data_IF_801217602948
#
_entry.id   IF_801217602948
#
_cell.length_a   1.000
_cell.length_b   1.000
_cell.length_c   1.000
_cell.angle_alpha   90.00
_cell.angle_beta   90.00
_cell.angle_gamma   90.00
#
_symmetry.space_group_name_H-M   'P 1'
#
loop_
_entity.id
_entity.type
_entity.pdbx_description
1 polymer ?
#
# COMPACT_ATOMS: atom_id res chain seq x y z
N UNK A 1 -19.38 3.24 -37.69
CA UNK A 1 -18.47 2.97 -37.53
C UNK A 1 -17.14 3.10 -36.39
N UNK A 2 -17.06 4.44 -36.54
CA UNK A 2 -16.63 5.46 -35.66
C UNK A 2 -16.71 5.42 -34.50
N UNK A 3 -17.87 5.79 -34.12
CA UNK A 3 -18.50 5.63 -32.92
C UNK A 3 -17.75 4.45 -32.10
N UNK A 4 -18.18 2.62 -32.69
CA UNK A 4 -17.75 1.31 -32.54
C UNK A 4 -16.43 1.57 -31.77
N UNK A 5 -15.23 2.46 -32.90
CA UNK A 5 -14.14 2.36 -32.57
C UNK A 5 -13.58 3.27 -31.18
N UNK A 6 -14.29 4.11 -31.28
CA UNK A 6 -14.15 5.38 -30.11
C UNK A 6 -14.56 4.51 -28.63
N UNK A 7 -15.94 3.93 -28.55
CA UNK A 7 -16.18 2.94 -27.30
C UNK A 7 -14.87 2.74 -26.99
N UNK A 8 -14.49 1.58 -28.22
CA UNK A 8 -13.37 -0.02 -27.83
C UNK A 8 -11.91 1.13 -27.53
N UNK A 9 -12.05 2.28 -28.03
CA UNK A 9 -10.77 3.00 -26.86
C UNK A 9 -10.85 3.17 -26.05
N UNK A 10 -12.43 3.85 -25.60
CA UNK A 10 -12.41 3.96 -24.58
C UNK A 10 -12.52 3.11 -23.33
N UNK A 11 -13.11 1.88 -23.64
CA UNK A 11 -13.20 0.50 -23.08
C UNK A 11 -11.61 0.09 -22.64
N UNK A 12 -10.74 0.01 -23.62
CA UNK A 12 -9.46 -0.25 -23.62
C UNK A 12 -8.36 0.31 -22.16
N UNK A 13 -9.03 1.79 -22.66
CA UNK A 13 -8.08 2.74 -21.29
C UNK A 13 -8.95 2.46 -20.24
N UNK A 14 -10.06 2.42 -19.84
CA UNK A 14 -10.30 1.66 -18.97
C UNK A 14 -9.84 0.41 -18.19
N UNK A 15 -9.65 -0.76 -19.71
CA UNK A 15 -9.91 -1.69 -18.94
C UNK A 15 -7.94 -2.44 -19.24
N UNK A 16 -7.19 -1.31 -19.45
CA UNK A 16 -5.62 -1.69 -19.62
C UNK A 16 -5.10 -2.21 -18.36
N UNK A 17 -4.61 -2.84 -18.86
CA UNK A 17 -3.40 -3.95 -17.84
C UNK A 17 -2.46 -2.80 -17.22
N UNK A 18 -2.03 -2.39 -16.09
CA UNK A 18 -0.93 -1.97 -16.03
C UNK A 18 0.11 -3.23 -15.28
N UNK A 19 1.34 -3.00 -15.64
CA UNK A 19 2.32 -3.92 -14.74
C UNK A 19 2.96 -2.99 -14.21
N UNK A 20 3.01 -3.76 -12.94
CA UNK A 20 3.54 -3.00 -11.76
C UNK A 20 4.39 -4.40 -11.24
N UNK A 21 5.49 -4.08 -10.28
CA UNK A 21 5.97 -5.11 -9.79
C UNK A 21 6.41 -4.44 -7.90
N UNK A 22 5.49 -5.18 -6.88
CA UNK A 22 5.76 -4.81 -5.64
C UNK A 22 6.38 -5.73 -5.20
N UNK A 23 7.56 -5.50 -4.50
CA UNK A 23 7.98 -6.27 -3.37
C UNK A 23 8.58 -7.60 -4.19
N UNK A 24 9.22 -7.31 -5.25
CA UNK A 24 9.57 -8.31 -6.42
C UNK A 24 8.77 -8.87 -7.25
N UNK A 25 7.69 -8.92 -7.39
CA UNK A 25 6.60 -9.43 -7.90
C UNK A 25 5.91 -8.83 -8.44
N UNK A 26 5.58 -9.44 -9.43
CA UNK A 26 5.09 -9.17 -10.80
C UNK A 26 3.87 -9.09 -10.91
N UNK A 27 2.58 -8.01 -10.78
CA UNK A 27 1.11 -7.62 -11.33
C UNK A 27 0.78 -6.87 -12.46
N UNK A 28 -0.50 -7.48 -12.97
CA UNK A 28 -1.37 -6.68 -13.92
C UNK A 28 -2.52 -6.55 -13.09
N UNK A 29 -2.74 -4.96 -13.16
CA UNK A 29 -3.44 -4.24 -12.67
C UNK A 29 -4.58 -3.91 -13.61
N UNK A 30 -5.71 -3.73 -13.62
CA UNK A 30 -6.82 -3.04 -14.15
C UNK A 30 -7.27 -1.48 -13.89
N UNK A 31 -7.19 -0.42 -14.60
CA UNK A 31 -7.28 0.69 -14.62
C UNK A 31 -7.58 1.66 -15.30
N UNK A 32 -8.22 3.14 -15.07
CA UNK A 32 -8.59 4.00 -16.42
C UNK A 32 -6.91 5.05 -16.16
N UNK A 33 -6.34 4.98 -15.11
CA UNK A 33 -4.93 5.82 -15.31
C UNK A 33 -4.17 5.47 -14.78
N UNK A 34 -2.79 4.69 -15.83
CA UNK A 34 -2.08 3.92 -15.15
C UNK A 34 -1.07 4.58 -14.68
N UNK A 35 -0.39 5.97 -14.80
CA UNK A 35 0.37 6.83 -13.84
C UNK A 35 -0.17 6.73 -12.35
N UNK A 36 -1.62 6.82 -12.05
CA UNK A 36 -1.61 6.62 -10.79
C UNK A 36 -1.51 5.18 -10.41
N UNK A 37 -2.06 4.09 -10.60
CA UNK A 37 -1.46 2.95 -10.55
C UNK A 37 -0.37 2.78 -10.13
N UNK A 38 0.50 3.45 -10.73
CA UNK A 38 1.78 3.04 -10.98
C UNK A 38 2.56 3.59 -9.48
N UNK A 39 1.87 5.18 -9.03
CA UNK A 39 2.28 5.72 -8.03
C UNK A 39 1.74 4.63 -6.72
N UNK A 40 0.50 4.38 -6.67
CA UNK A 40 0.25 3.34 -5.76
C UNK A 40 0.76 1.72 -5.79
N UNK A 41 1.26 2.01 -6.86
CA UNK A 41 2.23 0.47 -6.43
C UNK A 41 3.57 0.55 -5.78
N UNK A 42 4.24 1.84 -6.31
CA UNK A 42 5.22 2.54 -6.00
C UNK A 42 5.29 2.46 -3.82
N UNK A 43 4.10 2.88 -3.93
CA UNK A 43 3.98 3.28 -2.02
C UNK A 43 4.08 2.19 -1.62
N UNK A 44 3.33 0.87 -2.13
CA UNK A 44 3.15 -0.06 -1.21
C UNK A 44 4.54 -0.69 -1.44
N UNK A 45 4.92 -0.83 -2.89
CA UNK A 45 6.60 -1.46 -2.45
C UNK A 45 7.59 -0.64 -1.41
N UNK A 46 7.21 0.52 -1.10
CA UNK A 46 8.37 1.17 -0.24
C UNK A 46 7.81 0.72 1.16
N UNK A 47 6.38 0.67 1.36
CA UNK A 47 5.74 0.39 2.93
C UNK A 47 6.26 -1.22 2.79
N UNK A 48 6.36 -1.79 2.17
CA UNK A 48 6.34 -3.64 2.70
C UNK A 48 8.07 -3.52 2.95
N UNK A 49 9.00 -2.54 1.77
CA UNK A 49 10.17 -2.95 2.13
C UNK A 49 10.90 -2.55 3.24
N UNK A 50 10.13 -1.09 3.66
CA UNK A 50 10.27 -0.31 5.41
C UNK A 50 9.92 -1.42 6.30
N UNK A 51 8.72 -2.11 6.00
CA UNK A 51 8.64 -3.16 7.43
C UNK A 51 9.74 -4.34 6.65
N UNK A 52 9.93 -4.17 5.99
CA UNK A 52 11.09 -6.08 5.67
C UNK A 52 12.16 -5.94 6.31
N UNK A 53 12.55 -4.27 6.58
CA UNK A 53 13.62 -3.85 7.26
C UNK A 53 13.90 -3.74 8.36
N UNK A 54 12.39 -3.75 8.91
CA UNK A 54 12.57 -3.30 10.13
C UNK A 54 12.39 -4.66 10.85
N UNK A 55 12.05 -5.37 10.25
CA UNK A 55 10.96 -6.83 10.60
C UNK A 55 12.39 -8.16 10.41
N UNK A 56 12.84 -8.02 9.25
CA UNK A 56 13.82 -9.12 9.14
C UNK A 56 13.15 -10.12 8.66
N UNK A 57 11.53 -10.08 8.73
CA UNK A 57 10.83 -11.12 8.00
C UNK A 57 11.10 -10.91 6.20
N UNK A 58 10.68 -12.47 5.52
CA UNK A 58 10.72 -12.93 4.11
C UNK A 58 9.26 -13.23 3.75
N UNK A 59 8.78 -13.11 4.99
CA UNK A 59 6.68 -13.79 4.90
C UNK A 59 6.35 -12.52 4.12
N UNK A 60 6.26 -12.63 2.81
CA UNK A 60 5.59 -11.79 1.75
C UNK A 60 4.32 -11.32 2.45
N UNK A 61 3.59 -12.56 2.69
CA UNK A 61 2.08 -12.57 3.39
C UNK A 61 2.20 -11.45 4.81
N UNK A 62 2.63 -11.71 5.37
CA UNK A 62 3.06 -11.23 6.95
C UNK A 62 3.37 -9.72 6.33
N UNK A 63 4.28 -9.12 5.62
CA UNK A 63 4.67 -7.80 5.25
C UNK A 63 3.51 -6.94 4.44
N UNK A 64 2.86 -7.83 3.80
CA UNK A 64 1.99 -7.14 2.99
C UNK A 64 0.90 -6.66 3.92
N UNK A 65 0.28 -7.55 5.31
CA UNK A 65 -0.79 -7.48 5.56
C UNK A 65 -0.15 -6.08 6.94
N UNK A 66 1.33 -6.07 7.18
CA UNK A 66 1.59 -5.12 8.22
C UNK A 66 1.86 -4.19 7.20
N UNK A 67 2.25 -3.92 5.86
CA UNK A 67 2.30 -2.23 5.25
C UNK A 67 1.02 -2.18 5.02
N UNK A 68 0.23 -2.90 4.47
CA UNK A 68 -1.65 -2.63 4.55
C UNK A 68 -2.06 -1.66 6.36
N UNK A 69 -1.99 -2.03 6.96
CA UNK A 69 -1.81 -1.51 8.54
C UNK A 69 -1.59 -0.37 8.62
N UNK A 70 0.00 -0.28 7.91
CA UNK A 70 0.42 1.02 8.23
C UNK A 70 -0.25 2.24 7.03
N UNK A 71 -0.91 1.54 6.08
CA UNK A 71 -0.74 2.58 5.13
C UNK A 71 -2.33 2.44 5.38
N UNK A 72 -3.38 2.33 6.29
CA UNK A 72 -4.73 2.23 6.76
C UNK A 72 -4.17 3.22 7.76
N UNK A 73 -3.72 3.08 8.59
CA UNK A 73 -3.55 4.34 9.84
C UNK A 73 -2.98 5.74 9.19
N UNK A 74 -2.02 5.54 8.26
CA UNK A 74 -1.79 6.91 7.65
C UNK A 74 -2.63 7.47 7.36
N UNK A 75 -3.74 6.27 6.44
CA UNK A 75 -5.08 7.53 6.09
C UNK A 75 -6.02 8.24 7.29
N UNK A 76 -6.37 7.35 8.60
CA UNK A 76 -7.09 7.53 8.90
C UNK A 76 -5.85 8.71 10.15
N UNK A 77 -5.38 8.31 10.21
CA UNK A 77 -3.92 10.03 10.62
C UNK A 77 -4.28 11.69 10.14
N UNK A 78 -4.45 11.44 8.57
CA UNK A 78 -4.76 12.12 7.47
C UNK A 78 -5.88 12.78 7.66
N UNK A 79 -6.74 11.51 7.87
CA UNK A 79 -8.31 12.20 7.72
C UNK A 79 -8.53 13.12 8.99
N UNK A 80 -7.72 12.51 10.24
CA UNK A 80 -8.23 12.83 11.74
C UNK A 80 -7.61 14.49 11.90
N UNK A 81 -6.42 14.38 11.60
CA UNK A 81 -5.25 15.54 11.04
C UNK A 81 -6.49 17.02 10.59
N UNK A 82 -7.22 16.55 9.65
CA UNK A 82 -7.87 17.42 8.69
C UNK A 82 -8.91 17.85 9.81
N UNK A 83 -9.59 16.91 10.49
CA UNK A 83 -10.63 17.57 11.68
C UNK A 83 -10.17 17.70 12.93
N UNK A 84 -8.84 17.23 13.43
CA UNK A 84 -8.32 17.89 15.35
C UNK A 84 -6.81 18.89 14.75
N UNK A 85 -6.61 18.67 13.97
CA UNK A 85 -4.79 19.60 13.73
C UNK A 85 -4.29 18.86 13.90
N UNK A 86 -3.70 17.64 14.65
CA UNK A 86 -2.53 17.34 14.34
C UNK A 86 -1.62 16.34 15.85
N UNK A 87 -2.49 16.82 16.64
CA UNK A 87 -1.72 16.14 18.06
C UNK A 87 -1.50 14.93 18.34
N UNK A 88 -3.13 14.42 18.11
CA UNK A 88 -3.62 13.10 18.16
C UNK A 88 -2.35 12.34 16.68
N UNK A 89 -1.76 12.87 15.63
CA UNK A 89 -1.08 12.71 14.74
C UNK A 89 0.56 11.78 15.42
N UNK A 90 0.80 12.41 15.95
CA UNK A 90 2.32 12.23 16.52
C UNK A 90 1.84 10.70 17.58
N UNK A 91 0.92 10.92 18.37
CA UNK A 91 0.74 10.02 19.25
C UNK A 91 0.12 9.05 18.71
N UNK A 92 -0.63 8.87 17.95
CA UNK A 92 -1.19 7.41 16.86
C UNK A 92 -0.23 7.01 15.95
N UNK A 93 1.03 7.66 15.78
CA UNK A 93 2.34 7.49 14.83
C UNK A 93 3.39 6.50 16.14
N UNK A 94 3.28 6.73 16.69
CA UNK A 94 4.30 5.97 18.44
C UNK A 94 3.34 5.03 18.43
N UNK A 95 1.64 4.74 18.64
CA UNK A 95 1.26 3.86 19.49
C UNK A 95 1.38 2.68 17.79
N UNK A 96 1.49 3.07 16.87
CA UNK A 96 1.09 2.04 15.62
C UNK A 96 2.81 1.61 15.32
N UNK A 97 3.96 2.05 16.03
CA UNK A 97 5.33 1.52 15.68
C UNK A 97 5.13 0.21 16.89
N UNK A 98 4.54 1.01 18.49
CA UNK A 98 5.02 0.37 19.30
C UNK A 98 3.71 -0.85 18.72
N UNK A 99 2.96 -1.14 18.32
CA UNK A 99 2.21 -2.20 17.66
C UNK A 99 2.73 -3.47 16.74
N UNK A 100 3.62 -2.84 15.87
CA UNK A 100 4.49 -3.49 15.25
C UNK A 100 5.23 -3.57 15.95
N UNK A 101 6.27 -3.29 16.75
CA UNK A 101 7.47 -4.16 17.42
C UNK A 101 6.77 -5.05 17.86
N UNK A 102 5.49 -5.19 18.82
CA UNK A 102 4.86 -5.90 19.56
C UNK A 102 5.05 -7.49 18.71
N UNK A 103 4.43 -7.32 17.67
CA UNK A 103 3.93 -8.64 16.74
C UNK A 103 5.43 -8.76 16.28
N UNK A 104 7.01 -7.96 16.06
CA UNK A 104 7.74 -8.45 15.78
C UNK A 104 8.32 -9.45 16.77
N UNK A 105 8.08 -9.01 18.10
CA UNK A 105 9.00 -9.63 19.03
C UNK A 105 7.94 -11.07 19.10
N UNK A 106 6.64 -11.20 19.42
CA UNK A 106 6.05 -12.09 18.89
C UNK A 106 6.76 -13.12 18.21
N UNK A 107 6.84 -13.18 16.99
CA UNK A 107 7.17 -13.18 16.19
C UNK A 107 8.78 -14.26 16.02
N UNK A 108 9.44 -13.40 17.07
CA UNK A 108 10.88 -14.06 17.45
C UNK A 108 11.01 -15.07 18.11
N UNK A 109 9.84 -15.10 19.31
CA UNK A 109 9.61 -15.79 19.99
C UNK A 109 8.89 -17.44 19.64
N UNK A 110 8.26 -17.00 18.54
CA UNK A 110 8.31 -18.79 18.25
C UNK A 110 8.67 -18.90 17.02
N UNK A 111 9.60 -18.14 17.10
CA UNK A 111 10.51 -18.56 15.58
C UNK A 111 12.39 -18.93 16.38
#
# INVERSE_FOLDING_TARGET
MATATKDQSLKDAQNSSVHVEIFDQAYNLRGSDPEYILKLAEYVDSKMRAVAEATNTIDTVRLAVLAALNIADEYHLLKKKEDTGGTDYERRAHLLASALDEVLDQKRKAG
#
